data_IF_799971283172
#
_entry.id   IF_799971283172
#
_cell.length_a   1.000
_cell.length_b   1.000
_cell.length_c   1.000
_cell.angle_alpha   90.00
_cell.angle_beta   90.00
_cell.angle_gamma   90.00
#
_symmetry.space_group_name_H-M   'P 1'
#
loop_
_entity.id
_entity.type
_entity.pdbx_description
1 polymer ?
#
# COMPACT_ATOMS: atom_id res chain seq x y z
N UNK A 1 -25.13 -32.06 15.70
CA UNK A 1 -24.93 -30.84 14.92
C UNK A 1 -24.43 -29.95 15.06
N UNK A 2 -24.26 -28.44 14.22
CA UNK A 2 -22.71 -28.10 13.96
C UNK A 2 -22.56 -26.96 14.96
N UNK A 3 -21.50 -27.25 15.77
CA UNK A 3 -20.99 -26.58 16.91
C UNK A 3 -20.51 -25.08 16.74
N UNK A 4 -20.86 -24.98 15.08
CA UNK A 4 -20.24 -23.17 14.85
C UNK A 4 -21.67 -22.56 14.76
N UNK A 5 -22.77 -23.00 14.11
CA UNK A 5 -24.42 -22.49 14.76
C UNK A 5 -24.55 -22.04 15.96
N UNK A 6 -24.22 -22.94 16.89
CA UNK A 6 -24.77 -22.69 18.27
C UNK A 6 -23.67 -21.43 18.87
N UNK A 7 -22.31 -21.38 18.44
CA UNK A 7 -21.43 -20.34 18.92
C UNK A 7 -22.05 -18.79 18.19
N UNK A 8 -22.50 -18.55 16.45
CA UNK A 8 -23.32 -17.87 16.24
C UNK A 8 -24.33 -17.19 16.97
N UNK A 9 -25.09 -17.94 17.40
CA UNK A 9 -26.59 -18.14 18.40
C UNK A 9 -26.12 -16.95 19.59
N UNK A 10 -24.99 -17.75 20.33
CA UNK A 10 -24.90 -16.81 21.55
C UNK A 10 -23.93 -15.63 21.65
N UNK A 11 -22.80 -15.57 20.42
CA UNK A 11 -22.02 -14.58 20.32
C UNK A 11 -22.38 -13.60 19.90
N UNK A 12 -23.76 -13.31 18.66
CA UNK A 12 -24.69 -11.95 18.38
C UNK A 12 -25.75 -12.31 18.94
N UNK A 13 -26.27 -13.07 20.09
CA UNK A 13 -27.45 -12.82 20.45
C UNK A 13 -28.77 -12.60 19.54
N UNK A 14 -28.47 -13.91 18.44
CA UNK A 14 -29.57 -14.45 17.58
C UNK A 14 -30.05 -15.61 17.88
N UNK A 15 -31.16 -15.81 16.66
CA UNK A 15 -31.64 -17.26 16.73
C UNK A 15 -32.04 -17.54 15.47
N UNK A 16 -31.76 -18.52 14.54
CA UNK A 16 -31.95 -18.82 12.72
C UNK A 16 -32.00 -17.61 12.19
N UNK A 17 -31.68 -18.00 10.54
CA UNK A 17 -31.62 -16.73 9.81
C UNK A 17 -32.68 -15.65 9.41
N UNK A 18 -34.16 -16.42 9.93
CA UNK A 18 -35.01 -15.25 10.15
C UNK A 18 -35.24 -14.95 11.28
N UNK A 19 -35.11 -15.88 12.21
CA UNK A 19 -35.59 -15.78 13.35
C UNK A 19 -36.26 -17.01 14.22
N UNK A 20 -36.82 -17.00 15.40
CA UNK A 20 -37.25 -18.10 15.80
C UNK A 20 -38.62 -18.96 14.85
N UNK A 21 -38.88 -18.39 13.80
CA UNK A 21 -39.64 -19.30 12.61
C UNK A 21 -38.88 -19.76 11.93
N UNK A 22 -37.85 -20.01 11.57
CA UNK A 22 -37.72 -21.15 11.34
C UNK A 22 -37.75 -22.10 11.78
N UNK A 23 -37.14 -22.05 12.98
CA UNK A 23 -37.20 -23.66 13.43
C UNK A 23 -39.38 -24.12 13.37
N UNK A 24 -39.86 -23.02 13.95
CA UNK A 24 -41.06 -23.01 13.88
C UNK A 24 -41.79 -24.01 12.48
N UNK A 25 -41.00 -23.20 11.31
CA UNK A 25 -41.77 -24.17 9.91
C UNK A 25 -41.19 -25.16 9.70
N UNK A 26 -39.97 -25.92 9.86
CA UNK A 26 -39.51 -27.00 9.98
C UNK A 26 -39.99 -28.33 10.73
N UNK A 27 -40.97 -27.68 12.16
CA UNK A 27 -41.33 -28.45 13.09
C UNK A 27 -40.08 -29.05 14.10
N UNK A 28 -39.05 -28.72 14.20
CA UNK A 28 -38.11 -28.32 14.95
C UNK A 28 -37.65 -27.76 16.14
N UNK A 29 -37.62 -28.23 17.44
CA UNK A 29 -37.45 -27.33 18.67
C UNK A 29 -36.49 -26.71 18.48
N UNK A 30 -36.28 -25.38 18.74
CA UNK A 30 -35.61 -24.19 18.89
C UNK A 30 -34.45 -24.74 19.97
N UNK A 31 -33.04 -24.53 19.46
CA UNK A 31 -31.88 -25.28 20.06
C UNK A 31 -31.25 -24.39 21.73
N UNK A 32 -30.37 -24.80 22.87
CA UNK A 32 -30.76 -24.16 23.36
C UNK A 32 -29.60 -23.09 23.76
N UNK A 33 -29.03 -22.96 22.69
CA UNK A 33 -28.17 -21.81 22.12
C UNK A 33 -28.82 -20.68 21.79
N UNK A 34 -30.34 -20.46 21.64
CA UNK A 34 -31.16 -19.28 21.12
C UNK A 34 -31.41 -18.60 22.46
N UNK A 35 -31.21 -18.64 23.61
CA UNK A 35 -31.36 -18.75 24.81
C UNK A 35 -30.90 -18.23 25.61
N UNK A 36 -30.98 -16.84 26.41
CA UNK A 36 -30.08 -16.21 27.44
C UNK A 36 -30.37 -16.81 28.64
N UNK A 37 -29.78 -16.58 29.40
CA UNK A 37 -29.37 -17.04 30.64
C UNK A 37 -31.16 -17.14 31.80
N UNK A 38 -31.86 -15.84 31.22
CA UNK A 38 -33.27 -15.91 31.48
C UNK A 38 -34.04 -17.10 31.16
N UNK A 39 -33.59 -17.66 29.75
CA UNK A 39 -34.60 -18.53 29.73
C UNK A 39 -35.62 -18.44 28.82
N UNK A 40 -34.85 -17.11 28.32
CA UNK A 40 -35.81 -16.20 27.07
C UNK A 40 -35.26 -16.22 25.40
N UNK A 41 -35.50 -16.74 24.57
CA UNK A 41 -35.57 -16.76 23.10
C UNK A 41 -34.95 -15.52 22.74
N UNK A 42 -33.86 -15.40 21.81
CA UNK A 42 -33.52 -14.58 21.05
C UNK A 42 -34.17 -14.18 20.01
N UNK A 43 -35.20 -13.33 19.58
CA UNK A 43 -36.04 -13.07 18.83
C UNK A 43 -35.40 -12.67 17.44
N UNK A 44 -34.48 -11.95 17.75
CA UNK A 44 -33.49 -11.67 16.19
C UNK A 44 -32.62 -12.20 15.53
N UNK A 45 -33.43 -12.15 14.48
CA UNK A 45 -32.68 -12.62 13.21
C UNK A 45 -31.27 -12.78 13.24
N UNK A 46 -30.45 -13.51 12.98
CA UNK A 46 -28.85 -13.72 12.77
C UNK A 46 -28.36 -12.72 11.91
N UNK A 47 -28.59 -13.20 10.60
CA UNK A 47 -28.63 -12.21 9.41
C UNK A 47 -28.89 -10.68 9.21
N UNK A 48 -29.99 -10.18 10.33
CA UNK A 48 -30.16 -8.85 10.55
C UNK A 48 -29.51 -8.37 11.22
N UNK A 49 -28.92 -8.82 12.58
CA UNK A 49 -27.55 -8.56 13.55
C UNK A 49 -26.33 -8.68 12.61
N UNK A 50 -26.35 -9.44 11.64
CA UNK A 50 -24.81 -9.53 10.93
C UNK A 50 -24.98 -8.52 10.10
N UNK A 51 -25.65 -8.52 9.19
CA UNK A 51 -25.96 -6.91 8.61
C UNK A 51 -25.63 -5.76 9.25
N UNK A 52 -26.27 -5.82 10.63
CA UNK A 52 -26.02 -4.42 11.01
C UNK A 52 -24.32 -4.37 11.61
N UNK A 53 -24.09 -5.22 12.08
CA UNK A 53 -23.00 -5.42 13.14
C UNK A 53 -21.80 -5.19 11.93
N UNK A 54 -22.27 -5.88 10.22
CA UNK A 54 -21.13 -5.33 8.64
C UNK A 54 -21.24 -3.95 8.80
N UNK A 55 -22.44 -3.19 8.81
CA UNK A 55 -22.66 -1.87 8.33
C UNK A 55 -21.38 -1.27 9.17
N UNK A 56 -21.36 -1.47 10.33
CA UNK A 56 -20.79 -0.31 11.50
C UNK A 56 -19.13 -0.80 11.35
N UNK A 57 -18.70 -2.36 11.58
CA UNK A 57 -17.52 -2.83 10.75
C UNK A 57 -17.00 -2.44 9.60
N UNK A 58 -17.27 -2.32 8.74
CA UNK A 58 -17.47 -1.79 7.40
C UNK A 58 -16.48 -0.25 7.05
N UNK A 59 -17.38 0.40 8.43
CA UNK A 59 -16.71 1.75 8.71
C UNK A 59 -15.13 1.95 8.73
N UNK A 60 -15.39 0.80 10.33
CA UNK A 60 -13.75 0.87 10.48
C UNK A 60 -13.32 0.06 9.86
N UNK A 61 -12.96 -0.63 8.77
CA UNK A 61 -12.33 -1.23 7.75
C UNK A 61 -11.78 -0.63 7.03
N UNK A 62 -13.17 0.11 6.58
CA UNK A 62 -12.73 0.95 5.17
C UNK A 62 -11.77 2.44 5.92
N UNK A 63 -11.59 2.77 7.19
CA UNK A 63 -10.71 3.69 7.95
C UNK A 63 -9.27 3.02 8.23
N UNK A 64 -9.44 1.72 8.30
CA UNK A 64 -8.26 1.67 7.91
C UNK A 64 -7.45 0.62 7.11
N UNK A 65 -7.96 0.45 6.03
CA UNK A 65 -7.37 0.67 4.66
C UNK A 65 -6.86 1.90 3.98
N UNK A 66 -7.98 2.75 4.50
CA UNK A 66 -7.29 3.88 3.66
C UNK A 66 -5.64 4.39 4.75
N UNK A 67 -5.86 4.80 6.05
CA UNK A 67 -4.37 4.60 6.71
C UNK A 67 -3.61 3.88 5.82
N UNK A 68 -3.66 2.44 6.12
CA UNK A 68 -2.60 1.75 5.06
C UNK A 68 -2.25 2.24 4.00
N UNK A 69 -2.85 2.06 3.21
CA UNK A 69 -2.64 2.48 1.85
C UNK A 69 -1.91 4.17 2.15
N UNK A 70 -2.13 5.10 2.90
CA UNK A 70 -1.18 6.49 3.02
C UNK A 70 -0.23 6.01 3.23
N UNK A 71 0.29 5.17 4.18
CA UNK A 71 1.77 4.56 5.04
C UNK A 71 2.25 4.21 3.68
N UNK A 72 1.50 3.36 3.06
CA UNK A 72 2.08 2.58 1.67
C UNK A 72 2.06 3.55 0.65
N UNK A 73 1.94 4.57 0.32
CA UNK A 73 2.34 5.60 -0.57
C UNK A 73 3.87 6.66 -0.13
N UNK A 74 3.92 7.02 1.35
CA UNK A 74 4.46 7.28 2.02
C UNK A 74 5.75 6.66 2.00
N UNK A 75 5.80 5.42 1.67
CA UNK A 75 6.91 4.51 1.91
C UNK A 75 7.29 4.48 1.47
N UNK A 76 6.48 4.39 -0.43
CA UNK A 76 7.11 4.77 -2.01
C UNK A 76 7.64 5.95 -1.94
N UNK A 77 7.10 6.98 -1.67
CA UNK A 77 7.58 8.26 -2.16
C UNK A 77 9.30 8.42 -1.46
N UNK A 78 9.55 7.81 0.10
CA UNK A 78 11.05 7.82 0.77
C UNK A 78 11.27 6.70 -0.75
N UNK A 79 11.08 5.72 -0.27
CA UNK A 79 11.92 4.66 -1.76
C UNK A 79 12.45 5.63 -2.72
N UNK A 80 11.42 6.17 -3.24
CA UNK A 80 11.89 7.17 -4.19
C UNK A 80 13.29 8.15 -4.71
N UNK A 81 12.94 8.68 -3.23
CA UNK A 81 13.80 9.63 -2.77
C UNK A 81 15.11 9.16 -2.84
N UNK A 82 15.13 8.27 -2.12
CA UNK A 82 16.47 7.34 -1.81
C UNK A 82 17.24 6.76 -2.76
N UNK A 83 16.29 6.60 -4.23
CA UNK A 83 16.74 5.84 -5.23
C UNK A 83 17.10 7.41 -6.32
N UNK A 84 16.61 8.15 -5.63
CA UNK A 84 17.02 9.70 -6.48
C UNK A 84 18.44 9.80 -6.24
N UNK A 85 18.79 9.86 -4.91
CA UNK A 85 20.06 10.46 -4.33
C UNK A 85 21.11 9.48 -4.71
N UNK A 86 20.93 8.36 -5.05
CA UNK A 86 21.28 6.85 -4.88
C UNK A 86 22.26 7.50 -6.56
N UNK A 87 21.20 7.09 -7.33
CA UNK A 87 21.63 7.30 -8.43
C UNK A 87 22.40 8.64 -9.13
N UNK A 88 22.46 9.92 -8.53
CA UNK A 88 23.32 11.02 -8.65
C UNK A 88 24.38 10.80 -7.97
N UNK A 89 24.60 10.64 -6.90
CA UNK A 89 25.92 10.08 -6.68
C UNK A 89 26.70 8.81 -7.23
N UNK A 90 26.06 8.08 -7.94
CA UNK A 90 27.00 7.29 -8.88
C UNK A 90 27.71 7.93 -9.68
N UNK A 91 26.35 8.76 -10.30
CA UNK A 91 27.02 9.13 -11.64
C UNK A 91 27.51 10.77 -11.44
N UNK A 92 28.07 10.80 -10.51
CA UNK A 92 28.66 11.98 -10.30
C UNK A 92 30.25 11.37 -10.00
N UNK A 93 30.24 9.87 -9.58
CA UNK A 93 31.23 9.07 -9.68
C UNK A 93 32.17 8.75 -10.63
N UNK A 94 31.10 8.48 -11.91
CA UNK A 94 31.58 7.93 -12.79
C UNK A 94 31.62 9.41 -14.18
N UNK A 95 31.18 10.65 -13.24
CA UNK A 95 31.93 11.41 -14.25
C UNK A 95 33.32 12.28 -13.99
N UNK A 96 33.24 12.23 -12.99
CA UNK A 96 34.81 12.25 -11.84
C UNK A 96 35.67 12.05 -12.52
N UNK A 97 35.45 10.14 -12.74
CA UNK A 97 36.34 9.25 -13.00
C UNK A 97 36.71 9.54 -14.66
N UNK A 98 35.65 9.81 -15.16
CA UNK A 98 36.18 9.83 -16.60
C UNK A 98 36.46 12.00 -16.84
N UNK A 99 36.35 12.62 -15.85
CA UNK A 99 37.42 13.85 -16.18
C UNK A 99 38.92 14.13 -15.41
N UNK A 100 39.10 12.64 -14.83
CA UNK A 100 39.95 12.28 -14.14
C UNK A 100 41.00 11.72 -15.17
N UNK A 101 40.52 10.91 -15.75
CA UNK A 101 41.29 10.01 -16.91
C UNK A 101 41.33 10.69 -18.53
N UNK A 102 40.55 11.50 -18.34
CA UNK A 102 40.48 13.02 -19.63
C UNK A 102 41.59 13.93 -19.15
N UNK A 103 41.85 14.41 -18.24
CA UNK A 103 43.08 15.27 -17.44
C UNK A 103 44.26 14.65 -17.41
N UNK A 104 44.08 13.47 -17.08
CA UNK A 104 45.93 12.45 -17.43
C UNK A 104 45.97 12.35 -18.91
N UNK A 105 44.96 12.32 -19.52
CA UNK A 105 45.33 11.95 -20.98
C UNK A 105 45.58 13.50 -21.57
N UNK A 106 45.52 14.75 -21.55
CA UNK A 106 45.70 15.83 -21.75
C UNK A 106 46.98 16.39 -21.35
N UNK A 107 47.90 15.85 -19.34
CA UNK A 107 48.63 16.30 -19.94
C UNK A 107 49.88 15.21 -20.18
N UNK A 108 49.61 14.22 -20.92
CA UNK A 108 50.26 13.68 -21.85
C UNK A 108 50.24 14.36 -23.08
N UNK A 109 49.42 15.17 -23.45
CA UNK A 109 49.42 15.88 -24.75
C UNK A 109 49.30 17.36 -24.27
N UNK A 110 50.59 17.45 -24.21
CA UNK A 110 51.51 19.07 -24.09
C UNK A 110 50.55 20.50 -24.34
N UNK A 111 51.79 21.09 -23.28
CA UNK A 111 51.44 22.52 -23.97
C UNK A 111 51.15 22.78 -25.31
N UNK A 112 50.20 24.07 -25.13
CA UNK A 112 50.00 25.25 -26.55
C UNK A 112 48.62 24.86 -27.40
N UNK A 113 47.99 24.64 -26.37
CA UNK A 113 46.29 24.24 -27.18
C UNK A 113 45.08 24.38 -26.07
N UNK A 114 45.31 24.86 -25.23
CA UNK A 114 43.96 24.33 -23.98
C UNK A 114 42.95 25.27 -24.14
N UNK A 115 43.13 26.13 -24.61
CA UNK A 115 41.61 27.35 -24.28
C UNK A 115 40.89 27.30 -25.37
N UNK A 116 41.08 26.63 -26.70
CA UNK A 116 39.42 26.55 -27.58
C UNK A 116 38.80 25.49 -27.87
N UNK A 117 39.30 24.27 -26.88
CA UNK A 117 38.40 22.90 -26.62
C UNK A 117 37.41 23.34 -25.76
N UNK A 118 37.52 23.64 -24.84
CA UNK A 118 36.62 23.96 -23.09
C UNK A 118 35.73 25.02 -23.56
N UNK A 119 35.52 25.75 -24.56
CA UNK A 119 34.38 26.69 -25.02
C UNK A 119 32.93 25.79 -26.30
N UNK A 120 33.44 24.54 -26.36
CA UNK A 120 32.70 23.74 -26.97
C UNK A 120 32.13 22.84 -26.33
N UNK A 121 32.42 22.25 -25.27
CA UNK A 121 31.69 20.84 -24.45
C UNK A 121 30.98 21.67 -23.81
N UNK A 122 30.88 22.97 -23.18
CA UNK A 122 29.83 23.54 -22.59
C UNK A 122 28.11 23.01 -23.19
N UNK A 123 27.89 23.26 -24.52
CA UNK A 123 26.63 23.03 -24.75
C UNK A 123 26.22 21.54 -24.70
N UNK A 124 27.30 20.76 -25.03
CA UNK A 124 26.65 19.32 -25.22
C UNK A 124 26.36 18.53 -23.81
N UNK A 125 27.12 19.00 -22.54
CA UNK A 125 26.99 18.72 -21.60
C UNK A 125 24.92 19.11 -21.03
N UNK A 126 25.05 20.76 -21.30
CA UNK A 126 23.19 20.98 -20.98
C UNK A 126 22.39 20.35 -21.72
N UNK A 127 22.97 19.98 -22.95
CA UNK A 127 21.84 19.42 -23.94
C UNK A 127 21.27 17.93 -23.02
N UNK A 128 22.56 17.56 -23.02
CA UNK A 128 22.51 15.67 -22.24
C UNK A 128 21.22 15.79 -20.80
N UNK A 129 21.79 16.83 -20.13
CA UNK A 129 20.81 16.95 -18.83
C UNK A 129 19.76 17.28 -19.03
N UNK A 130 18.85 18.77 -19.82
CA UNK A 130 17.96 18.26 -20.19
C UNK A 130 17.51 17.39 -21.05
N UNK A 131 17.54 16.25 -21.68
CA UNK A 131 17.31 15.40 -22.30
C UNK A 131 17.04 14.27 -21.40
N UNK A 132 17.77 14.15 -20.34
CA UNK A 132 17.44 13.15 -19.42
C UNK A 132 16.53 13.52 -18.42
N UNK A 133 15.90 14.80 -17.89
CA UNK A 133 15.43 15.21 -17.13
C UNK A 133 13.39 15.07 -17.89
N UNK A 134 13.45 15.53 -19.27
CA UNK A 134 12.51 15.78 -19.72
C UNK A 134 11.64 14.18 -19.94
N UNK A 135 12.87 12.83 -20.18
CA UNK A 135 12.30 11.38 -19.63
C UNK A 135 12.14 11.03 -18.76
N UNK A 136 12.49 11.57 -17.71
CA UNK A 136 11.94 11.39 -16.24
C UNK A 136 10.94 12.10 -15.71
N UNK A 137 10.00 12.79 -16.52
CA UNK A 137 8.61 13.32 -16.19
C UNK A 137 7.53 12.99 -16.78
N UNK A 138 7.44 11.80 -17.66
CA UNK A 138 6.27 11.40 -18.48
C UNK A 138 6.85 9.67 -17.75
#
# INVERSE_FOLDING_TARGET
MPRTVDRVHKRLHCCGLMGTSDFAELHIPIPPSCFNDNGTSYESSCLSKFRLESIYKAQIFAICIYIMGILTLVSFLIDLILLREFLQDQLLEHVIERLTNFSKTTESMNETKSQQQYKSLKPQVQQYIIDYLLESTM
#
